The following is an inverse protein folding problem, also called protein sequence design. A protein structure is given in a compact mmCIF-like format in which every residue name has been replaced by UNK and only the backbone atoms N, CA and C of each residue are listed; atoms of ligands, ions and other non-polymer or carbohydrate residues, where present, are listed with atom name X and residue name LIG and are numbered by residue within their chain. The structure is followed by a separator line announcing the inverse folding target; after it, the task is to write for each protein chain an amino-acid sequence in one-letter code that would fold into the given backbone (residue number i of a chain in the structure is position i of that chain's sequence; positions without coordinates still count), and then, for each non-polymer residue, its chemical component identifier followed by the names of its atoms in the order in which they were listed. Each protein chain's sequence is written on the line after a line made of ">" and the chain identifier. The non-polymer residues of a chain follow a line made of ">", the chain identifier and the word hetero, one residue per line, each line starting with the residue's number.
data_IF_834954472308
#
_entry.id   IF_834954472308
#
_cell.length_a   1.000
_cell.length_b   1.000
_cell.length_c   1.000
_cell.angle_alpha   90.00
_cell.angle_beta   90.00
_cell.angle_gamma   90.00
#
_symmetry.space_group_name_H-M   'P 1'
#
loop_
_entity.id
_entity.type
_entity.pdbx_description
1 polymer ?
#
# COMPACT_ATOMS: atom_id res chain seq x y z
N UNK A 1 0.97 6.85 40.13
CA UNK A 1 0.02 7.16 40.20
C UNK A 1 0.15 8.16 38.65
N UNK A 2 -0.20 7.95 37.70
CA UNK A 2 -0.03 9.14 36.22
C UNK A 2 -1.01 7.99 34.88
N UNK A 3 -1.98 9.01 35.22
CA UNK A 3 -3.43 7.99 33.66
C UNK A 3 -3.04 8.48 32.73
N UNK A 4 -3.16 6.93 31.83
CA UNK A 4 -3.19 7.25 30.08
C UNK A 4 -4.84 7.68 29.59
N UNK A 5 -5.13 8.85 29.34
CA UNK A 5 -6.10 9.87 28.62
C UNK A 5 -6.56 8.86 27.35
N UNK A 6 -6.94 7.57 27.04
CA UNK A 6 -7.91 7.21 25.88
C UNK A 6 -8.53 7.90 25.41
N UNK A 7 -8.32 8.46 24.50
CA UNK A 7 -9.39 9.03 23.86
C UNK A 7 -10.04 7.89 22.81
N UNK A 8 -11.45 7.27 23.02
CA UNK A 8 -11.88 6.38 22.36
C UNK A 8 -12.72 7.58 21.71
N UNK A 9 -12.54 7.18 20.12
CA UNK A 9 -13.49 8.17 19.10
C UNK A 9 -14.83 6.58 19.00
N UNK A 10 -16.01 7.17 19.54
CA UNK A 10 -17.05 6.36 19.19
C UNK A 10 -17.35 6.98 17.80
N UNK A 11 -16.97 6.22 16.71
CA UNK A 11 -17.70 6.17 15.68
C UNK A 11 -19.46 5.52 15.34
N UNK A 12 -20.07 6.76 15.20
CA UNK A 12 -21.70 6.44 15.43
C UNK A 12 -21.73 5.92 13.97
N UNK A 13 -22.47 4.94 14.09
CA UNK A 13 -23.12 3.96 12.81
C UNK A 13 -24.42 5.00 12.24
N UNK A 14 -24.30 5.85 11.26
CA UNK A 14 -25.60 6.83 10.58
C UNK A 14 -26.03 5.20 10.19
N UNK A 15 -27.44 5.10 10.70
CA UNK A 15 -28.29 4.24 10.62
C UNK A 15 -29.11 5.16 9.09
N UNK A 16 -28.43 4.47 8.50
CA UNK A 16 -29.42 4.62 6.73
C UNK A 16 -31.17 3.94 7.20
N UNK A 17 -32.25 4.58 6.93
CA UNK A 17 -33.52 4.67 7.05
C UNK A 17 -34.05 4.52 5.70
N UNK A 18 -33.80 3.37 5.07
CA UNK A 18 -34.76 3.02 4.13
C UNK A 18 -36.03 3.54 4.37
N UNK A 19 -35.66 4.74 2.92
CA UNK A 19 -37.35 5.15 2.90
C UNK A 19 -38.16 4.42 2.07
N UNK A 20 -40.23 4.22 2.58
CA UNK A 20 -40.44 3.40 1.92
C UNK A 20 -40.64 3.33 0.36
N UNK A 21 -40.49 2.71 -0.12
CA UNK A 21 -41.05 2.73 -1.97
C UNK A 21 -41.96 2.76 -1.79
N UNK A 22 -42.91 4.49 -2.61
CA UNK A 22 -44.13 4.71 -2.87
C UNK A 22 -44.45 3.88 -4.14
N UNK A 23 -45.54 2.75 -3.84
CA UNK A 23 -46.27 2.43 -5.25
C UNK A 23 -47.04 2.95 -5.76
N UNK A 24 -46.70 3.13 -6.94
CA UNK A 24 -47.20 3.91 -7.78
C UNK A 24 -48.37 3.05 -8.88
N UNK A 25 -49.52 3.00 -8.33
CA UNK A 25 -50.83 2.30 -9.23
C UNK A 25 -50.71 2.97 -10.22
N UNK A 26 -50.39 2.38 -11.68
CA UNK A 26 -50.54 3.35 -12.87
C UNK A 26 -51.96 3.15 -13.44
N UNK A 27 -53.07 3.14 -12.86
CA UNK A 27 -54.47 2.97 -13.60
C UNK A 27 -55.26 4.21 -13.69
N UNK A 28 -54.77 5.09 -14.81
CA UNK A 28 -56.20 5.64 -15.65
C UNK A 28 -56.06 5.39 -16.71
N UNK A 29 -57.45 4.47 -16.92
CA UNK A 29 -58.35 4.31 -18.02
C UNK A 29 -59.64 5.04 -18.13
N UNK A 30 -59.54 5.97 -18.60
CA UNK A 30 -60.57 7.09 -18.68
C UNK A 30 -60.84 6.43 -19.98
N UNK A 31 -62.17 5.79 -19.94
CA UNK A 31 -62.85 5.76 -21.28
C UNK A 31 -63.81 6.64 -21.78
N UNK A 32 -63.75 7.84 -22.27
CA UNK A 32 -64.57 8.71 -23.06
C UNK A 32 -64.40 8.73 -24.42
N UNK A 33 -66.03 8.70 -24.56
CA UNK A 33 -66.36 8.13 -25.75
C UNK A 33 -66.38 9.52 -26.86
N UNK A 34 -65.60 9.53 -27.95
CA UNK A 34 -65.84 10.48 -29.03
C UNK A 34 -64.86 10.10 -30.41
N UNK A 35 -65.67 10.02 -31.16
CA UNK A 35 -65.28 9.12 -32.65
C UNK A 35 -64.61 10.77 -33.31
N UNK A 36 -63.16 10.54 -33.93
CA UNK A 36 -63.13 11.52 -34.23
C UNK A 36 -61.78 10.78 -35.28
N UNK A 37 -62.23 11.25 -36.72
CA UNK A 37 -60.86 10.48 -37.48
C UNK A 37 -60.02 11.77 -37.92
N UNK A 38 -58.60 11.94 -36.55
CA UNK A 38 -57.50 12.56 -36.81
C UNK A 38 -56.71 11.40 -36.96
N UNK A 39 -55.69 11.25 -38.12
CA UNK A 39 -54.42 10.80 -38.35
C UNK A 39 -53.75 11.26 -37.05
N UNK A 40 -53.13 10.86 -35.91
CA UNK A 40 -52.51 10.89 -35.46
C UNK A 40 -50.81 10.95 -35.89
N UNK A 41 -50.06 11.82 -35.66
CA UNK A 41 -48.57 12.08 -36.37
C UNK A 41 -47.82 11.04 -35.61
N UNK A 42 -47.27 10.15 -37.13
CA UNK A 42 -46.34 9.21 -36.94
C UNK A 42 -45.11 9.46 -36.11
N UNK A 43 -45.11 9.55 -34.55
CA UNK A 43 -44.08 10.09 -34.05
C UNK A 43 -43.51 8.52 -34.15
N UNK A 44 -42.27 8.65 -34.43
CA UNK A 44 -41.60 7.32 -34.08
C UNK A 44 -40.78 7.15 -32.82
N UNK A 45 -41.35 6.55 -31.88
CA UNK A 45 -41.63 6.37 -30.73
C UNK A 45 -39.77 5.53 -30.76
N UNK A 46 -38.50 6.36 -30.61
CA UNK A 46 -37.52 5.43 -30.56
C UNK A 46 -37.32 4.26 -29.18
N UNK A 47 -37.37 3.68 -28.97
CA UNK A 47 -36.97 2.50 -27.96
C UNK A 47 -36.56 2.95 -27.00
N UNK A 48 -37.10 3.61 -25.83
CA UNK A 48 -36.70 4.18 -24.43
C UNK A 48 -35.43 3.39 -24.46
N UNK A 49 -34.33 4.62 -23.64
CA UNK A 49 -33.17 3.87 -23.40
C UNK A 49 -32.87 2.25 -22.43
N UNK A 50 -34.39 2.60 -21.95
CA UNK A 50 -34.57 1.19 -20.91
C UNK A 50 -34.50 -0.16 -21.69
N UNK A 51 -35.31 -0.36 -22.87
CA UNK A 51 -34.95 -1.42 -24.03
C UNK A 51 -33.55 -1.95 -24.16
N UNK A 52 -32.14 -0.93 -24.53
CA UNK A 52 -31.35 -0.83 -24.69
C UNK A 52 -30.52 -1.48 -23.49
N UNK A 53 -31.20 -0.89 -22.56
CA UNK A 53 -30.18 -1.49 -21.09
C UNK A 53 -30.34 -2.89 -20.76
N UNK A 54 -31.68 -3.35 -21.19
CA UNK A 54 -32.73 -4.83 -21.11
C UNK A 54 -31.39 -5.16 -22.23
N UNK A 55 -31.38 -4.92 -22.88
CA UNK A 55 -31.01 -5.92 -24.23
C UNK A 55 -29.95 -5.98 -23.98
N UNK A 56 -28.66 -4.99 -23.71
CA UNK A 56 -27.19 -5.07 -22.81
C UNK A 56 -27.30 -6.19 -21.22
N UNK A 57 -28.17 -5.61 -20.30
CA UNK A 57 -28.22 -6.91 -19.35
C UNK A 57 -28.45 -8.44 -19.69
N UNK A 58 -29.07 -8.68 -21.27
CA UNK A 58 -29.58 -10.13 -21.01
C UNK A 58 -28.53 -10.35 -21.76
N UNK A 59 -27.64 -9.63 -22.64
CA UNK A 59 -26.37 -10.06 -23.30
C UNK A 59 -25.21 -10.43 -22.43
N UNK A 60 -25.15 -9.91 -21.22
CA UNK A 60 -24.18 -9.37 -20.12
C UNK A 60 -24.25 -11.07 -19.41
N UNK A 61 -25.67 -11.29 -19.13
CA UNK A 61 -26.37 -12.51 -18.38
C UNK A 61 -25.89 -14.00 -18.89
N UNK A 62 -25.76 -13.27 -20.67
CA UNK A 62 -25.63 -14.92 -21.50
C UNK A 62 -23.74 -15.07 -21.34
N UNK A 63 -23.36 -13.68 -22.14
CA UNK A 63 -22.04 -14.03 -21.71
C UNK A 63 -21.53 -15.18 -20.36
N UNK A 64 -21.54 -13.84 -19.33
CA UNK A 64 -21.30 -14.58 -17.75
C UNK A 64 -21.51 -15.64 -17.31
N UNK A 65 -22.84 -16.29 -17.94
CA UNK A 65 -23.05 -17.71 -18.13
C UNK A 65 -22.47 -18.72 -19.04
N UNK A 66 -21.76 -18.07 -20.31
CA UNK A 66 -21.47 -19.04 -20.76
C UNK A 66 -19.83 -19.40 -20.16
N UNK A 67 -18.90 -18.59 -19.62
CA UNK A 67 -18.16 -18.42 -19.26
C UNK A 67 -17.93 -19.49 -17.74
N UNK A 68 -19.29 -18.97 -16.79
CA UNK A 68 -19.25 -19.59 -15.74
C UNK A 68 -19.36 -20.84 -15.91
N UNK A 69 -19.77 -21.77 -16.67
CA UNK A 69 -20.40 -23.22 -17.10
C UNK A 69 -18.87 -23.85 -16.67
N UNK A 70 -18.99 -24.96 -15.72
CA UNK A 70 -17.98 -26.03 -15.74
C UNK A 70 -17.23 -26.68 -16.56
N UNK A 71 -16.07 -27.45 -16.78
CA UNK A 71 -15.76 -28.07 -18.33
C UNK A 71 -16.52 -29.48 -17.97
N UNK A 72 -16.42 -30.53 -19.14
CA UNK A 72 -17.36 -31.65 -19.31
C UNK A 72 -17.35 -32.47 -18.63
N UNK A 73 -16.01 -32.29 -17.81
CA UNK A 73 -15.76 -33.03 -16.65
C UNK A 73 -15.47 -32.87 -15.23
N UNK A 74 -16.60 -31.90 -15.34
CA UNK A 74 -16.55 -30.96 -14.03
C UNK A 74 -15.40 -30.82 -12.91
N UNK A 75 -14.82 -30.05 -13.89
CA UNK A 75 -13.20 -29.06 -14.00
C UNK A 75 -14.09 -27.48 -13.63
N UNK A 76 -13.28 -26.75 -12.59
CA UNK A 76 -13.75 -25.51 -12.42
C UNK A 76 -13.73 -24.78 -13.46
N UNK A 77 -14.60 -23.96 -13.72
CA UNK A 77 -14.42 -22.76 -14.84
C UNK A 77 -13.32 -22.03 -15.28
N UNK A 78 -12.71 -21.77 -16.10
CA UNK A 78 -11.86 -21.05 -15.98
C UNK A 78 -11.42 -19.72 -15.57
N UNK A 79 -13.02 -19.21 -15.66
CA UNK A 79 -12.79 -17.62 -14.20
C UNK A 79 -12.60 -17.74 -12.85
N UNK A 80 -12.83 -19.47 -12.66
CA UNK A 80 -13.09 -19.35 -11.00
C UNK A 80 -11.90 -19.47 -10.35
N UNK A 81 -10.65 -20.35 -11.66
CA UNK A 81 -9.22 -20.70 -11.52
C UNK A 81 -8.46 -19.50 -11.81
N UNK A 82 -9.38 -18.42 -12.15
CA UNK A 82 -8.45 -17.27 -12.19
C UNK A 82 -8.44 -16.28 -11.18
N UNK A 83 -9.75 -16.33 -10.53
CA UNK A 83 -10.22 -15.66 -9.28
C UNK A 83 -9.40 -16.56 -8.20
N UNK A 84 -9.18 -17.74 -8.16
CA UNK A 84 -8.72 -18.23 -7.21
C UNK A 84 -7.18 -18.05 -7.02
N UNK A 85 -6.90 -18.11 -8.51
CA UNK A 85 -5.46 -18.07 -8.50
C UNK A 85 -4.82 -16.36 -7.65
N UNK A 86 -6.11 -15.43 -8.12
CA UNK A 86 -5.77 -13.94 -7.46
C UNK A 86 -5.72 -14.07 -5.84
N UNK A 87 -6.84 -14.96 -5.52
CA UNK A 87 -7.63 -15.11 -3.94
C UNK A 87 -5.74 -15.88 -3.50
N UNK A 88 -5.62 -16.94 -3.66
CA UNK A 88 -4.16 -17.69 -3.52
C UNK A 88 -3.04 -16.91 -3.19
N UNK A 89 -2.57 -15.91 -4.34
CA UNK A 89 -1.90 -15.12 -4.16
C UNK A 89 -2.12 -13.76 -3.16
N UNK A 90 -3.05 -13.31 -3.03
CA UNK A 90 -3.39 -11.98 -1.80
C UNK A 90 -3.25 -12.95 -0.60
N UNK A 91 -3.83 -14.26 -0.11
CA UNK A 91 -4.14 -15.27 0.92
C UNK A 91 -2.40 -15.38 1.13
N UNK A 92 -1.30 -15.19 0.29
CA UNK A 92 -0.09 -15.56 0.68
C UNK A 92 0.83 -14.86 1.04
N UNK A 93 0.33 -13.26 0.56
CA UNK A 93 0.90 -12.48 1.29
C UNK A 93 0.39 -11.55 2.27
N UNK A 94 -0.56 -12.15 2.67
CA UNK A 94 -1.57 -11.93 4.27
C UNK A 94 -0.77 -12.66 5.28
N UNK A 95 -0.68 -13.78 4.64
CA UNK A 95 0.29 -14.67 5.33
C UNK A 95 1.94 -14.28 5.84
N UNK A 96 2.57 -14.67 4.81
CA UNK A 96 4.07 -13.78 5.23
C UNK A 96 3.68 -12.49 5.98
N UNK A 97 3.28 -11.44 5.59
CA UNK A 97 3.02 -10.39 6.52
C UNK A 97 2.30 -10.59 7.50
N UNK A 98 2.08 -11.78 8.32
CA UNK A 98 1.37 -11.94 9.72
C UNK A 98 2.29 -12.51 10.13
N UNK A 99 2.83 -13.59 9.42
CA UNK A 99 4.40 -14.33 10.14
C UNK A 99 5.41 -13.76 10.02
N UNK A 100 6.20 -12.37 9.59
CA UNK A 100 6.77 -11.23 9.74
C UNK A 100 5.97 -10.37 11.00
N UNK A 101 4.94 -10.23 11.17
CA UNK A 101 4.47 -9.38 12.33
C UNK A 101 4.77 -10.45 13.50
N UNK A 102 4.33 -11.43 13.50
CA UNK A 102 4.36 -12.67 14.93
C UNK A 102 6.15 -12.67 15.05
N UNK A 103 6.58 -12.64 14.10
CA UNK A 103 8.55 -13.32 14.47
C UNK A 103 8.79 -11.39 14.74
N UNK A 104 8.51 -11.02 14.29
CA UNK A 104 9.04 -9.38 15.24
C UNK A 104 8.64 -8.85 16.66
N UNK A 105 7.00 -9.46 16.89
CA UNK A 105 6.82 -9.19 18.06
C UNK A 105 7.67 -10.69 18.92
N UNK A 106 7.76 -11.09 19.11
CA UNK A 106 8.73 -12.39 19.84
C UNK A 106 9.89 -11.94 19.59
N UNK A 107 10.70 -11.48 18.82
CA UNK A 107 11.84 -11.15 18.83
C UNK A 107 11.75 -9.77 19.95
N UNK A 108 11.09 -9.04 19.55
CA UNK A 108 10.83 -7.63 20.50
C UNK A 108 10.86 -7.90 21.62
N UNK A 109 9.61 -9.53 22.11
CA UNK A 109 9.37 -9.68 23.65
C UNK A 109 10.69 -10.40 24.12
N UNK A 110 11.45 -11.21 23.43
CA UNK A 110 12.77 -11.80 23.67
C UNK A 110 13.74 -10.50 24.12
N UNK A 111 14.12 -9.47 23.35
CA UNK A 111 14.90 -8.31 23.54
C UNK A 111 14.23 -7.56 25.05
N UNK A 112 12.65 -7.35 25.40
CA UNK A 112 12.21 -6.71 26.39
C UNK A 112 12.63 -7.67 27.76
N UNK A 113 12.94 -9.26 27.76
CA UNK A 113 13.25 -10.34 28.76
C UNK A 113 14.73 -9.90 28.81
N UNK A 114 15.56 -9.72 28.08
CA UNK A 114 17.02 -9.75 28.36
C UNK A 114 16.66 -8.25 29.21
N UNK A 115 16.42 -7.17 28.97
CA UNK A 115 16.63 -5.69 29.19
C UNK A 115 15.79 -5.81 30.87
N UNK A 116 14.70 -6.85 31.39
CA UNK A 116 14.20 -6.16 31.90
C UNK A 116 14.69 -6.48 33.33
N UNK A 117 15.95 -7.21 33.23
CA UNK A 117 16.75 -7.88 34.61
C UNK A 117 17.63 -6.18 34.73
N UNK A 118 18.20 -6.07 33.71
CA UNK A 118 19.38 -5.18 33.87
C UNK A 118 19.17 -3.70 34.62
N UNK A 119 19.78 -3.35 35.37
CA UNK A 119 19.31 -1.96 36.22
C UNK A 119 19.70 -1.30 35.19
N UNK A 120 18.58 -0.02 35.38
CA UNK A 120 18.85 0.97 34.05
C UNK A 120 19.56 2.12 34.76
N UNK A 121 20.48 2.52 33.41
CA UNK A 121 21.35 3.38 33.97
C UNK A 121 21.02 4.15 35.00
N UNK A 122 21.30 4.43 35.48
CA UNK A 122 21.12 5.79 36.41
C UNK A 122 21.68 6.99 35.52
N UNK A 123 20.49 8.04 35.49
CA UNK A 123 20.91 8.73 34.67
C UNK A 123 20.97 9.91 35.93
N UNK A 124 22.82 10.52 35.77
CA UNK A 124 23.26 11.55 37.10
C UNK A 124 22.68 12.60 35.91
N UNK A 125 22.37 13.78 36.97
CA UNK A 125 22.48 15.19 36.50
C UNK A 125 23.69 15.76 36.56
N UNK A 126 24.38 15.62 35.28
CA UNK A 126 25.49 16.56 35.64
C UNK A 126 25.73 17.80 35.37
N UNK A 127 25.89 18.87 36.65
CA UNK A 127 26.01 20.07 36.82
C UNK A 127 26.96 20.70 35.75
N UNK A 128 27.56 19.78 34.57
CA UNK A 128 28.30 20.32 33.46
C UNK A 128 28.34 19.61 31.84
N UNK A 129 26.83 19.24 31.57
CA UNK A 129 26.94 18.07 30.82
C UNK A 129 28.31 18.51 29.13
N UNK A 130 28.04 19.41 28.85
CA UNK A 130 28.80 19.27 27.73
C UNK A 130 30.78 19.11 28.09
N UNK A 131 30.84 18.91 29.16
CA UNK A 131 32.69 18.87 29.53
C UNK A 131 32.44 16.89 29.96
N UNK A 132 31.57 16.41 29.42
CA UNK A 132 31.27 14.70 29.30
C UNK A 132 32.18 14.23 28.51
N UNK A 133 32.91 14.67 27.48
CA UNK A 133 33.65 14.44 26.51
C UNK A 133 35.05 14.88 26.46
N UNK A 134 34.96 15.90 27.25
CA UNK A 134 36.22 16.48 27.01
C UNK A 134 37.62 16.33 27.81
N UNK A 135 38.46 16.14 27.37
CA UNK A 135 39.54 15.24 28.25
C UNK A 135 39.80 13.69 27.83
N UNK A 136 38.67 13.29 27.24
CA UNK A 136 38.81 11.86 26.75
C UNK A 136 40.44 11.60 26.13
N UNK A 137 41.22 10.85 25.91
CA UNK A 137 42.24 10.69 24.98
C UNK A 137 41.94 9.65 23.32
N UNK A 138 40.75 9.22 23.30
CA UNK A 138 40.16 8.53 22.29
C UNK A 138 38.69 9.40 21.79
N UNK A 139 38.68 10.86 22.27
CA UNK A 139 38.00 11.75 21.64
C UNK A 139 38.48 13.13 21.32
N UNK A 140 39.59 12.91 20.39
CA UNK A 140 40.40 14.07 20.27
C UNK A 140 40.17 14.45 18.27
N UNK A 141 40.17 15.41 17.81
CA UNK A 141 40.12 15.11 16.34
C UNK A 141 41.84 14.69 15.69
N UNK A 142 42.13 13.69 14.83
CA UNK A 142 43.24 13.55 14.27
C UNK A 142 43.68 14.28 13.90
N UNK A 143 45.80 15.04 14.35
CA UNK A 143 46.05 15.98 14.62
C UNK A 143 46.48 16.78 15.77
N UNK A 144 45.26 16.34 16.66
CA UNK A 144 45.37 17.27 18.19
C UNK A 144 46.79 17.37 18.83
N UNK A 145 47.31 16.52 19.00
CA UNK A 145 48.45 15.83 19.37
C UNK A 145 49.60 15.40 19.23
N UNK A 146 49.54 14.71 17.98
CA UNK A 146 50.62 14.43 17.45
C UNK A 146 50.63 15.44 15.17
N UNK A 147 51.58 15.97 15.20
CA UNK A 147 51.79 16.32 13.87
C UNK A 147 51.47 14.74 12.89
N UNK A 148 50.62 15.14 12.12
CA UNK A 148 49.99 14.56 10.84
C UNK A 148 50.82 14.78 9.86
N UNK A 149 51.44 16.16 9.38
CA UNK A 149 51.91 16.28 8.32
C UNK A 149 52.70 15.39 7.07
N UNK A 150 53.63 14.50 7.82
CA UNK A 150 54.30 13.34 7.14
C UNK A 150 53.54 12.56 6.81
N UNK A 151 52.22 11.74 7.22
CA UNK A 151 51.67 10.79 6.91
C UNK A 151 49.97 12.05 5.86
N UNK A 152 50.38 13.10 5.40
CA UNK A 152 49.37 14.02 4.97
C UNK A 152 50.31 13.64 3.20
N UNK A 153 51.73 14.10 3.64
CA UNK A 153 52.46 14.11 2.13
C UNK A 153 52.67 12.86 1.84
N UNK A 154 52.58 12.06 2.38
CA UNK A 154 52.53 10.58 1.83
C UNK A 154 51.59 9.85 1.32
N UNK A 155 50.36 10.31 1.73
CA UNK A 155 48.65 10.11 1.22
C UNK A 155 48.58 10.97 0.10
N UNK A 156 49.54 11.99 -0.19
CA UNK A 156 49.18 12.97 -1.47
C UNK A 156 50.17 12.65 -2.96
N UNK A 157 51.71 11.99 -1.94
CA UNK A 157 51.94 11.37 -3.26
C UNK A 157 51.43 9.95 -3.48
N UNK A 158 51.16 9.53 -3.08
CA UNK A 158 50.07 7.93 -3.47
C UNK A 158 48.94 8.46 -4.33
N UNK A 159 48.36 9.21 -4.53
CA UNK A 159 47.54 9.75 -4.47
C UNK A 159 47.68 10.59 -6.17
N UNK A 160 48.91 10.99 -5.80
CA UNK A 160 49.74 11.57 -7.30
C UNK A 160 49.85 10.31 -8.25
N UNK A 161 50.50 9.28 -7.77
CA UNK A 161 50.93 8.27 -8.52
C UNK A 161 50.14 7.00 -9.00
N UNK A 162 48.58 6.94 -7.88
CA UNK A 162 47.33 6.41 -8.93
C UNK A 162 46.97 7.19 -10.21
N UNK A 163 46.95 8.79 -9.68
CA UNK A 163 46.05 9.17 -10.95
C UNK A 163 47.22 9.29 -12.47
N UNK A 164 48.21 9.09 -12.05
CA UNK A 164 49.26 8.94 -12.79
C UNK A 164 49.16 7.07 -13.60
N UNK A 165 49.03 6.85 -12.92
CA UNK A 165 48.78 5.03 -13.21
C UNK A 165 47.21 4.96 -14.43
N UNK A 166 46.04 5.65 -13.40
CA UNK A 166 44.65 6.03 -14.46
C UNK A 166 45.19 6.55 -15.37
N UNK A 167 45.36 7.54 -15.67
CA UNK A 167 45.99 8.42 -16.52
C UNK A 167 46.88 7.74 -17.66
N UNK A 168 47.53 6.98 -17.51
CA UNK A 168 48.63 6.25 -18.25
C UNK A 168 47.70 4.97 -18.89
N UNK A 169 46.88 4.48 -18.23
CA UNK A 169 45.84 2.73 -18.67
C UNK A 169 44.88 3.29 -19.81
N UNK A 170 44.47 4.69 -19.48
CA UNK A 170 43.60 5.58 -20.12
C UNK A 170 44.42 5.76 -21.65
N UNK A 171 45.09 6.40 -21.28
CA UNK A 171 45.95 6.94 -22.99
C UNK A 171 46.46 5.74 -23.21
N UNK A 172 46.68 4.12 -23.09
CA UNK A 172 47.13 3.37 -23.49
C UNK A 172 45.49 2.61 -24.11
N UNK A 173 44.45 2.39 -23.18
CA UNK A 173 42.86 2.02 -23.66
C UNK A 173 42.35 3.34 -24.66
N UNK A 174 42.69 3.99 -25.15
CA UNK A 174 42.40 5.25 -26.29
C UNK A 174 43.53 4.72 -27.61
N UNK A 175 44.47 4.47 -27.30
CA UNK A 175 45.38 3.78 -28.69
C UNK A 175 45.11 2.65 -29.26
N UNK A 176 44.29 1.51 -28.40
CA UNK A 176 43.94 0.44 -28.99
C UNK A 176 42.91 1.14 -29.28
#
# INVERSE_FOLDING_TARGET
>A
MLAVRQRARRAQPTAHALRPAARFYASDHGHDAHHDHHHAPQVEESPGLGLYFALGALGLSMFTYSISRPGKEGEASKLSQWIDSYRAQSQQTWEQRNTLRTDLKEQAAADRHLFNTVEKSKAFDLRTPELINSGSPHNVPAGHYVNLDYLVEHYRKEHLEEEERKAKKLAEAKKA
#
